data_IF_353156056514
#
_entry.id   IF_353156056514
#
_cell.length_a   1.000
_cell.length_b   1.000
_cell.length_c   1.000
_cell.angle_alpha   90.00
_cell.angle_beta   90.00
_cell.angle_gamma   90.00
#
_symmetry.space_group_name_H-M   'P 1'
#
loop_
_entity.id
_entity.type
_entity.pdbx_description
1 polymer ?
#
# COMPACT_ATOMS: atom_id res chain seq x y z
N UNK A 1 -6.82 -38.16 -7.09
CA UNK A 1 -6.87 -37.35 -5.89
C UNK A 1 -5.59 -37.65 -4.92
N UNK A 2 -4.54 -36.30 -5.16
CA UNK A 2 -3.49 -36.56 -4.40
C UNK A 2 -4.13 -36.10 -2.94
N UNK A 3 -3.18 -36.77 -2.08
CA UNK A 3 -2.68 -36.37 -0.52
C UNK A 3 -2.66 -35.10 0.04
N UNK A 4 -3.14 -34.49 0.59
CA UNK A 4 -2.61 -33.45 1.02
C UNK A 4 -1.29 -33.65 2.31
N UNK A 5 -0.15 -33.00 0.93
CA UNK A 5 1.16 -33.31 1.83
C UNK A 5 1.19 -32.35 3.20
N UNK A 6 1.09 -32.85 4.03
CA UNK A 6 1.34 -32.75 5.53
C UNK A 6 2.47 -31.45 5.74
N UNK A 7 1.46 -30.46 5.76
CA UNK A 7 2.09 -28.91 5.71
C UNK A 7 3.07 -28.90 7.44
N UNK A 8 4.66 -28.81 7.11
CA UNK A 8 5.24 -28.92 7.68
C UNK A 8 5.39 -27.52 8.43
N UNK A 9 5.50 -27.32 9.68
CA UNK A 9 5.76 -26.09 10.66
C UNK A 9 7.34 -25.70 10.26
N UNK A 10 7.44 -23.97 9.68
CA UNK A 10 8.97 -23.82 9.56
C UNK A 10 9.11 -23.05 11.05
N UNK A 11 10.67 -23.04 10.88
CA UNK A 11 11.11 -21.91 11.77
C UNK A 11 11.69 -20.75 11.71
N UNK A 12 11.47 -19.76 11.76
CA UNK A 12 12.38 -18.02 11.54
C UNK A 12 13.79 -18.09 12.07
N UNK A 13 14.66 -18.06 11.84
CA UNK A 13 15.83 -18.03 12.58
C UNK A 13 15.93 -17.02 13.34
N UNK A 14 15.22 -15.33 13.47
CA UNK A 14 15.96 -14.13 13.20
C UNK A 14 14.78 -14.12 15.05
N UNK A 15 13.73 -14.77 14.82
CA UNK A 15 12.95 -14.40 16.13
C UNK A 15 11.99 -15.78 16.52
N UNK A 16 12.97 -16.69 16.17
CA UNK A 16 12.00 -17.92 16.55
C UNK A 16 10.56 -18.38 16.37
N UNK A 17 9.97 -17.41 15.47
CA UNK A 17 8.44 -17.83 15.42
C UNK A 17 8.03 -19.07 14.39
N UNK A 18 7.71 -19.88 15.11
CA UNK A 18 7.21 -20.55 14.18
C UNK A 18 5.67 -20.53 13.21
N UNK A 19 5.61 -20.93 11.89
CA UNK A 19 5.07 -20.65 11.08
C UNK A 19 4.73 -21.97 9.96
N UNK A 20 3.40 -21.92 9.30
CA UNK A 20 3.27 -22.56 8.26
C UNK A 20 3.23 -21.59 6.62
N UNK A 21 3.86 -22.33 5.93
CA UNK A 21 4.19 -21.18 4.38
C UNK A 21 3.72 -22.37 3.60
N UNK A 22 2.35 -21.08 2.73
CA UNK A 22 2.15 -21.53 1.48
C UNK A 22 2.51 -20.76 0.69
N UNK A 23 3.23 -21.29 -0.16
CA UNK A 23 4.24 -21.10 -1.50
C UNK A 23 3.48 -20.06 -2.33
N UNK A 24 4.04 -18.85 -3.01
CA UNK A 24 3.22 -18.00 -4.40
C UNK A 24 3.26 -19.10 -5.54
N UNK A 25 2.74 -19.87 -6.29
CA UNK A 25 2.85 -20.33 -7.51
C UNK A 25 3.33 -19.79 -8.86
N UNK A 26 3.88 -18.48 -8.75
CA UNK A 26 4.84 -17.85 -9.13
C UNK A 26 6.09 -17.58 -8.66
N UNK A 27 7.21 -17.40 -9.44
CA UNK A 27 8.99 -17.70 -9.02
C UNK A 27 9.37 -16.24 -7.93
N UNK A 28 8.62 -15.37 -8.15
CA UNK A 28 8.55 -14.21 -8.06
C UNK A 28 6.84 -13.51 -7.28
N UNK A 29 6.78 -13.22 -6.12
CA UNK A 29 5.59 -13.38 -5.56
C UNK A 29 4.81 -12.05 -5.71
N UNK A 30 3.55 -12.11 -5.86
CA UNK A 30 3.06 -10.29 -6.01
C UNK A 30 3.08 -9.96 -5.02
N UNK A 31 2.89 -10.52 -3.91
CA UNK A 31 2.84 -10.18 -2.82
C UNK A 31 2.96 -10.56 -1.46
N UNK A 32 2.70 -10.56 -0.27
CA UNK A 32 3.19 -11.35 1.16
C UNK A 32 1.77 -11.21 2.19
N UNK A 33 1.24 -11.38 2.76
CA UNK A 33 0.45 -12.31 3.66
C UNK A 33 0.55 -12.91 4.62
N UNK A 34 0.14 -12.02 5.54
CA UNK A 34 0.79 -12.96 7.29
C UNK A 34 -0.26 -12.89 7.75
N UNK A 35 -0.68 -14.11 8.47
CA UNK A 35 -1.55 -14.40 9.09
C UNK A 35 -1.73 -14.72 10.42
N UNK A 36 -2.10 -13.97 11.54
CA UNK A 36 -2.52 -14.22 12.67
C UNK A 36 -3.40 -14.88 13.53
N UNK A 37 -3.15 -15.99 14.37
CA UNK A 37 -4.37 -16.29 14.96
C UNK A 37 -4.77 -15.83 16.35
N UNK A 38 -5.99 -16.57 16.66
CA UNK A 38 -7.00 -15.84 18.15
C UNK A 38 -6.21 -16.27 18.97
N UNK A 39 -6.28 -15.99 20.37
CA UNK A 39 -5.82 -16.85 21.84
C UNK A 39 -6.33 -18.07 21.57
N UNK A 40 -5.66 -19.00 21.91
CA UNK A 40 -5.74 -20.58 22.30
C UNK A 40 -5.53 -21.32 20.68
N UNK A 41 -5.56 -20.54 19.69
CA UNK A 41 -5.63 -21.29 18.12
C UNK A 41 -4.09 -21.49 18.14
N UNK A 42 -3.73 -21.56 16.93
CA UNK A 42 -2.21 -22.12 16.39
C UNK A 42 -2.15 -21.39 14.96
N UNK A 43 -0.93 -22.18 14.39
CA UNK A 43 -0.68 -21.43 12.75
C UNK A 43 -1.48 -21.85 11.82
N UNK A 44 -2.60 -23.48 12.33
CA UNK A 44 -3.46 -24.30 11.03
C UNK A 44 -4.75 -23.36 11.16
N UNK A 45 -5.14 -22.59 12.48
CA UNK A 45 -6.57 -21.96 12.61
C UNK A 45 -6.97 -21.17 11.08
N UNK A 46 -6.09 -20.56 10.01
CA UNK A 46 -6.30 -19.78 9.21
C UNK A 46 -6.12 -20.36 7.84
N UNK A 47 -5.76 -21.26 8.11
CA UNK A 47 -5.48 -22.63 6.70
C UNK A 47 -6.78 -22.16 5.51
N UNK A 48 -8.25 -22.00 5.84
CA UNK A 48 -9.02 -21.34 5.19
C UNK A 48 -8.75 -20.46 4.15
N UNK A 49 -8.51 -19.54 4.68
CA UNK A 49 -8.44 -17.88 4.67
C UNK A 49 -6.94 -17.86 3.79
N UNK A 50 -5.69 -18.58 4.28
CA UNK A 50 -4.76 -18.94 3.39
C UNK A 50 -5.55 -19.46 1.93
N UNK A 51 -6.13 -20.54 1.70
CA UNK A 51 -6.67 -21.15 0.66
C UNK A 51 -7.39 -20.42 -0.17
N UNK A 52 -7.88 -19.41 0.45
CA UNK A 52 -9.12 -18.29 -0.04
C UNK A 52 -7.96 -17.27 -1.03
N UNK A 53 -6.99 -16.93 -0.62
CA UNK A 53 -6.00 -15.62 -1.23
C UNK A 53 -5.54 -16.12 -2.46
N UNK A 54 -5.19 -14.98 -3.59
CA UNK A 54 -5.08 -15.36 -4.31
C UNK A 54 -3.30 -16.46 -4.61
N UNK A 55 -3.84 -17.32 -5.47
CA UNK A 55 -2.25 -17.85 -5.58
C UNK A 55 -1.02 -17.35 -6.69
N UNK A 56 -1.16 -16.24 -6.43
CA UNK A 56 0.01 -15.12 -6.57
C UNK A 56 0.66 -15.00 -5.60
N UNK A 57 0.30 -14.80 -4.31
CA UNK A 57 0.62 -14.41 -2.85
C UNK A 57 1.28 -15.49 -2.29
N UNK A 58 2.51 -15.13 -1.82
CA UNK A 58 3.10 -15.36 -0.47
C UNK A 58 2.21 -15.70 0.81
N UNK A 59 1.87 -16.66 1.35
CA UNK A 59 1.09 -16.75 2.15
C UNK A 59 1.52 -17.27 3.79
N UNK A 60 1.99 -16.64 4.84
CA UNK A 60 2.18 -17.16 5.80
C UNK A 60 1.58 -17.08 7.24
N UNK A 61 1.34 -18.27 8.04
CA UNK A 61 0.34 -18.19 9.02
C UNK A 61 1.17 -18.47 10.13
N UNK A 62 1.60 -17.75 11.02
CA UNK A 62 2.43 -17.79 12.10
C UNK A 62 1.79 -17.87 13.50
N UNK A 63 1.94 -19.09 14.11
CA UNK A 63 1.96 -19.40 15.57
C UNK A 63 2.43 -18.09 16.39
N UNK A 64 1.38 -17.96 17.53
CA UNK A 64 1.93 -17.12 18.81
C UNK A 64 3.50 -17.40 19.42
N UNK A 65 3.72 -17.29 20.11
CA UNK A 65 4.83 -17.28 20.79
C UNK A 65 4.65 -18.01 22.12
N UNK A 66 3.30 -17.49 22.71
CA UNK A 66 3.04 -18.66 24.43
C UNK A 66 2.46 -19.83 23.87
N UNK A 67 3.07 -20.72 24.76
CA UNK A 67 1.64 -22.41 24.70
C UNK A 67 1.28 -22.08 26.02
N UNK A 68 0.21 -21.92 26.04
CA UNK A 68 -0.96 -22.03 26.47
C UNK A 68 -1.75 -23.67 27.03
N UNK A 69 -1.63 -24.49 25.88
CA UNK A 69 -1.93 -25.70 26.34
C UNK A 69 -1.41 -26.66 25.00
N UNK A 70 -1.92 -27.75 25.06
CA UNK A 70 -1.65 -28.73 23.57
C UNK A 70 -2.15 -28.16 22.50
N UNK A 71 -1.37 -27.49 21.59
CA UNK A 71 -1.61 -26.99 20.04
C UNK A 71 -2.33 -25.45 20.02
N UNK A 72 -2.37 -25.16 21.68
CA UNK A 72 -2.77 -23.98 22.39
C UNK A 72 -1.74 -22.96 22.16
N UNK A 73 -1.88 -21.67 21.17
CA UNK A 73 -1.12 -21.02 21.34
C UNK A 73 -1.52 -19.34 21.86
N UNK A 74 -1.12 -18.48 22.09
CA UNK A 74 -1.49 -17.32 21.77
C UNK A 74 -0.15 -15.57 22.03
N UNK A 75 -0.35 -14.86 21.58
CA UNK A 75 0.72 -13.39 21.50
C UNK A 75 0.98 -13.07 22.61
N UNK A 76 -0.26 -13.11 23.83
CA UNK A 76 -0.07 -12.19 25.17
C UNK A 76 -0.72 -13.29 25.78
N UNK A 77 -0.99 -12.85 26.66
CA UNK A 77 -2.07 -13.58 28.27
C UNK A 77 -3.08 -12.53 28.18
N UNK A 78 -4.27 -12.96 28.71
CA UNK A 78 -5.70 -12.32 28.61
C UNK A 78 -5.80 -13.03 30.14
N UNK A 79 -5.92 -12.23 31.26
CA UNK A 79 -6.86 -12.49 32.31
C UNK A 79 -8.04 -11.62 32.61
N UNK A 80 -8.99 -12.65 32.62
CA UNK A 80 -10.61 -12.42 33.11
C UNK A 80 -10.42 -12.43 34.57
N UNK A 81 -10.79 -11.14 34.53
CA UNK A 81 -11.25 -10.53 36.22
C UNK A 81 -12.31 -9.51 36.11
N UNK A 82 -12.73 -9.65 37.47
CA UNK A 82 -14.25 -8.61 37.59
C UNK A 82 -14.44 -7.54 37.00
N UNK A 83 -13.47 -6.93 36.71
CA UNK A 83 -13.41 -5.58 35.63
C UNK A 83 -13.33 -5.77 34.43
N UNK A 84 -13.48 -7.10 33.88
CA UNK A 84 -13.35 -7.31 32.48
C UNK A 84 -11.47 -7.86 31.96
N UNK A 85 -11.64 -8.12 30.73
CA UNK A 85 -10.57 -8.62 30.33
C UNK A 85 -8.99 -7.62 30.20
N UNK A 86 -8.12 -8.16 31.38
CA UNK A 86 -6.55 -7.63 31.17
C UNK A 86 -5.29 -8.04 30.46
N UNK A 87 -4.76 -7.49 29.84
CA UNK A 87 -3.75 -8.13 28.88
C UNK A 87 -2.41 -8.58 29.71
N UNK A 88 -1.72 -9.08 29.53
CA UNK A 88 -0.67 -8.86 30.04
C UNK A 88 0.17 -7.87 29.04
N UNK A 89 0.52 -6.67 28.77
CA UNK A 89 0.73 -5.37 28.35
C UNK A 89 2.56 -5.70 28.03
N UNK A 90 3.46 -6.05 28.51
CA UNK A 90 5.04 -6.31 28.12
C UNK A 90 4.88 -7.28 27.46
N UNK A 91 4.09 -8.73 27.38
CA UNK A 91 4.01 -9.62 25.86
C UNK A 91 3.30 -9.22 25.06
N UNK A 92 1.92 -8.26 24.75
CA UNK A 92 1.53 -8.00 24.06
C UNK A 92 2.94 -6.90 23.00
N UNK A 93 3.74 -5.99 24.02
CA UNK A 93 4.25 -5.37 23.67
C UNK A 93 5.80 -5.84 22.86
N UNK A 94 6.66 -7.07 23.27
CA UNK A 94 7.01 -8.10 22.88
C UNK A 94 7.29 -9.01 22.06
N UNK A 95 5.48 -9.31 21.84
CA UNK A 95 4.99 -10.15 20.16
C UNK A 95 5.21 -9.11 19.49
N UNK A 96 4.14 -7.63 19.59
CA UNK A 96 4.46 -6.59 18.75
C UNK A 96 5.62 -6.39 17.67
N UNK A 97 6.54 -6.19 19.09
CA UNK A 97 8.28 -6.10 18.20
C UNK A 97 8.75 -7.53 17.47
N UNK A 98 8.57 -8.87 17.97
CA UNK A 98 9.05 -9.54 17.13
C UNK A 98 8.73 -10.08 15.85
N UNK A 99 7.37 -9.28 15.66
CA UNK A 99 6.38 -9.79 14.78
C UNK A 99 6.88 -8.74 13.65
N UNK A 100 7.60 -7.46 13.92
CA UNK A 100 7.93 -6.64 13.24
C UNK A 100 9.60 -7.23 12.54
N UNK A 101 10.26 -7.62 13.24
CA UNK A 101 11.30 -8.39 13.09
C UNK A 101 10.98 -9.23 12.13
N UNK A 102 10.37 -10.08 12.04
CA UNK A 102 9.83 -11.60 11.57
C UNK A 102 9.37 -11.03 9.93
N UNK A 103 8.38 -9.76 10.00
CA UNK A 103 8.40 -9.31 8.30
C UNK A 103 9.62 -8.92 8.16
N UNK A 104 10.38 -8.22 8.76
CA UNK A 104 11.74 -7.91 7.99
C UNK A 104 12.51 -9.08 7.49
N UNK A 105 12.59 -9.87 8.44
CA UNK A 105 13.47 -11.55 8.05
C UNK A 105 12.95 -11.70 6.61
N UNK A 106 11.25 -12.11 6.41
CA UNK A 106 10.43 -13.15 5.86
C UNK A 106 10.74 -12.40 4.32
N UNK A 107 10.42 -10.90 4.61
CA UNK A 107 10.94 -9.91 3.04
C UNK A 107 11.76 -10.17 2.70
N UNK A 108 12.69 -10.21 3.24
CA UNK A 108 14.31 -9.84 3.00
C UNK A 108 14.26 -11.80 2.08
N UNK A 109 14.46 -12.57 3.12
CA UNK A 109 14.04 -13.70 2.51
C UNK A 109 13.22 -14.30 1.03
N UNK A 110 12.17 -13.87 1.12
CA UNK A 110 11.40 -13.89 -0.15
C UNK A 110 11.60 -12.67 -1.19
N UNK A 111 12.35 -11.65 -0.78
CA UNK A 111 12.20 -10.43 -1.90
C UNK A 111 11.08 -9.74 -2.45
N UNK A 112 10.06 -9.76 -1.01
CA UNK A 112 9.25 -8.70 -1.12
C UNK A 112 8.93 -7.53 0.04
N UNK A 113 8.83 -6.57 -0.82
CA UNK A 113 8.93 -5.46 -0.38
C UNK A 113 7.77 -4.64 0.98
N UNK A 114 7.92 -4.35 1.89
CA UNK A 114 7.05 -3.76 2.74
C UNK A 114 5.88 -3.59 2.21
N UNK A 115 5.63 -2.64 0.88
CA UNK A 115 4.88 -2.16 0.31
C UNK A 115 4.17 -2.90 -0.72
N UNK A 116 4.33 -4.00 -0.54
CA UNK A 116 3.64 -5.78 -0.79
C UNK A 116 3.57 -6.47 0.46
N UNK A 117 3.34 -5.81 1.56
CA UNK A 117 3.21 -7.08 2.85
C UNK A 117 1.68 -6.38 3.48
N UNK A 118 1.05 -7.57 3.61
CA UNK A 118 -0.50 -7.24 4.56
C UNK A 118 -0.30 -8.00 5.66
N UNK A 119 -0.45 -7.65 6.85
CA UNK A 119 -0.54 -8.35 8.27
C UNK A 119 -2.24 -8.08 9.03
N UNK A 120 -2.75 -9.80 8.27
CA UNK A 120 -3.91 -9.80 9.10
C UNK A 120 -4.13 -10.72 10.38
N UNK A 121 -5.40 -10.57 11.27
CA UNK A 121 -5.47 -11.63 11.75
C UNK A 121 -6.71 -11.77 12.66
N UNK A 122 -6.89 -12.92 13.22
CA UNK A 122 -8.44 -12.71 14.01
C UNK A 122 -8.32 -12.76 15.61
N UNK A 123 -9.37 -11.59 15.88
CA UNK A 123 -9.34 -12.04 17.13
C UNK A 123 -7.77 -11.15 17.79
N UNK A 124 -7.37 -11.82 18.84
CA UNK A 124 -5.87 -11.17 19.34
C UNK A 124 -4.97 -11.39 17.82
N UNK A 125 -4.47 -12.32 17.23
CA UNK A 125 -4.16 -12.09 15.86
C UNK A 125 -4.11 -10.39 15.68
N UNK A 126 -5.89 -10.14 15.11
CA UNK A 126 -6.15 -8.67 14.78
C UNK A 126 -5.53 -8.02 15.33
N UNK A 127 -5.79 -7.57 17.09
CA UNK A 127 -4.92 -7.02 17.71
C UNK A 127 -3.66 -6.69 17.28
N UNK A 128 -3.03 -7.37 17.44
CA UNK A 128 -1.30 -7.50 16.96
C UNK A 128 -1.49 -7.23 15.64
N UNK A 129 -2.07 -7.13 14.73
CA UNK A 129 -1.75 -6.65 12.73
C UNK A 129 -2.22 -5.38 13.15
N UNK A 130 -3.17 -4.77 13.71
CA UNK A 130 -3.14 -3.60 13.91
C UNK A 130 -2.06 -2.01 14.90
N UNK A 131 -1.74 -3.12 15.84
CA UNK A 131 -0.70 -2.89 16.71
C UNK A 131 0.61 -2.65 16.01
N UNK A 132 0.97 -3.72 15.30
CA UNK A 132 2.27 -3.41 14.14
C UNK A 132 2.02 -2.58 13.25
N UNK A 133 0.90 -2.82 12.48
CA UNK A 133 0.35 -1.82 11.25
C UNK A 133 0.75 -0.12 11.81
N UNK A 134 0.44 0.27 12.79
CA UNK A 134 0.46 1.65 13.15
C UNK A 134 1.45 2.46 14.24
N UNK A 135 1.97 1.25 14.50
CA UNK A 135 3.43 1.91 15.28
C UNK A 135 4.74 1.60 14.48
N UNK A 136 4.46 1.08 13.22
CA UNK A 136 5.86 0.30 12.22
C UNK A 136 5.09 0.36 10.82
N UNK A 137 4.50 1.49 10.60
CA UNK A 137 3.69 1.76 9.15
C UNK A 137 4.57 1.49 8.06
N UNK A 138 5.84 1.65 8.30
CA UNK A 138 7.35 1.53 7.24
C UNK A 138 7.01 -0.06 6.77
N UNK A 139 6.51 -0.96 7.48
CA UNK A 139 7.10 -2.44 7.74
C UNK A 139 6.07 -3.27 6.92
N UNK A 140 4.58 -2.54 6.08
CA UNK A 140 3.74 -3.10 5.98
C UNK A 140 3.01 -2.07 4.75
N UNK A 141 2.18 -2.20 3.60
CA UNK A 141 1.03 -1.67 2.91
C UNK A 141 -0.31 -1.46 3.84
N UNK A 142 -0.57 -2.57 4.29
CA UNK A 142 -2.00 -2.80 5.18
C UNK A 142 -1.59 -4.27 6.45
N UNK A 143 -3.02 -3.70 6.83
CA UNK A 143 -2.90 -4.26 7.89
C UNK A 143 -4.87 -4.31 8.33
N UNK A 144 -5.11 -6.26 8.30
CA UNK A 144 -6.25 -6.47 8.88
C UNK A 144 -6.95 -7.03 10.01
N UNK A 145 -7.77 -6.37 10.71
CA UNK A 145 -8.21 -6.41 12.09
C UNK A 145 -9.81 -7.05 12.08
N UNK A 146 -9.49 -8.38 11.67
CA UNK A 146 -10.66 -9.47 11.94
C UNK A 146 -11.54 -9.31 13.35
N UNK A 147 -12.50 -9.09 13.55
CA UNK A 147 -12.87 -9.12 15.10
C UNK A 147 -11.96 -9.49 16.18
N UNK A 148 -11.24 -7.82 16.26
CA UNK A 148 -10.45 -7.31 17.15
C UNK A 148 -11.12 -6.34 17.49
N UNK A 149 -9.95 -5.62 18.02
CA UNK A 149 -9.71 -4.02 19.08
C UNK A 149 -8.14 -3.60 18.97
N UNK A 150 -8.05 -2.07 18.94
CA UNK A 150 -7.02 -1.53 18.53
C UNK A 150 -6.77 -1.32 20.28
N UNK A 151 -5.49 -1.75 20.99
CA UNK A 151 -5.13 -1.71 22.55
C UNK A 151 -4.61 -0.53 22.71
N UNK A 152 -5.40 -0.01 23.85
CA UNK A 152 -5.14 1.87 24.06
C UNK A 152 -3.47 1.85 24.83
N UNK A 153 -2.66 0.78 24.93
CA UNK A 153 -1.37 0.69 25.49
C UNK A 153 -0.64 1.38 24.38
N UNK A 154 -1.23 0.84 23.03
CA UNK A 154 -0.04 1.15 21.80
C UNK A 154 -0.07 2.85 21.67
N UNK A 155 -1.10 3.82 22.27
CA UNK A 155 -1.28 4.48 21.62
C UNK A 155 -0.20 5.82 22.05
N UNK A 156 0.79 5.61 22.55
CA UNK A 156 1.87 6.19 23.04
C UNK A 156 3.18 6.39 22.14
N UNK A 157 2.31 5.41 21.00
CA UNK A 157 4.01 4.64 19.94
C UNK A 157 2.94 4.78 18.69
N UNK A 158 1.94 5.02 18.56
CA UNK A 158 1.25 5.28 16.92
C UNK A 158 2.02 6.22 16.22
N UNK A 159 2.28 6.22 14.77
CA UNK A 159 3.08 6.84 14.25
C UNK A 159 2.28 7.98 14.06
N UNK A 160 3.17 9.42 13.56
CA UNK A 160 2.77 10.60 12.97
C UNK A 160 1.93 10.25 11.70
N UNK A 161 0.85 11.09 11.62
CA UNK A 161 -0.07 10.81 11.02
C UNK A 161 0.46 11.02 9.28
N UNK A 162 1.20 11.97 9.19
CA UNK A 162 2.18 12.10 8.00
C UNK A 162 3.14 10.90 7.15
N UNK A 163 3.14 10.16 8.56
CA UNK A 163 3.29 8.42 8.22
C UNK A 163 2.19 7.47 7.83
N UNK A 164 1.23 7.75 8.30
CA UNK A 164 -0.09 7.02 8.70
C UNK A 164 -0.91 6.82 7.52
N UNK A 165 -0.43 7.91 5.97
CA UNK A 165 -1.12 8.07 5.40
C UNK A 165 -1.26 7.00 4.43
N UNK A 166 -0.36 6.49 4.18
CA UNK A 166 -0.22 5.33 3.44
C UNK A 166 -0.64 3.86 3.73
N UNK A 167 -1.11 3.73 5.24
CA UNK A 167 -1.18 2.68 5.69
C UNK A 167 -2.53 2.57 4.92
N UNK A 168 -2.88 1.68 4.92
CA UNK A 168 -4.37 0.76 4.33
C UNK A 168 -4.68 -0.07 5.76
N UNK A 169 -5.86 0.21 6.53
CA UNK A 169 -7.05 -0.43 7.32
C UNK A 169 -8.03 -1.40 6.57
N UNK A 170 -8.19 -2.78 7.14
CA UNK A 170 -9.33 -3.20 6.55
C UNK A 170 -9.82 -4.15 8.57
N UNK A 171 -11.32 -3.60 8.55
CA UNK A 171 -12.06 -4.09 9.56
C UNK A 171 -13.05 -4.91 8.66
N UNK A 172 -12.89 -5.88 10.04
CA UNK A 172 -14.18 -7.03 9.73
C UNK A 172 -14.74 -7.07 11.23
N UNK A 173 -15.92 -6.97 11.54
CA UNK A 173 -16.99 -7.64 12.42
C UNK A 173 -17.97 -7.95 12.71
N UNK A 174 -18.71 -9.03 13.68
CA UNK A 174 -19.70 -9.54 14.13
C UNK A 174 -20.67 -8.57 14.98
N UNK A 175 -21.97 -7.90 14.54
CA UNK A 175 -22.81 -6.88 15.01
C UNK A 175 -23.14 -8.10 16.57
N UNK A 176 -23.27 -9.45 16.68
CA UNK A 176 -23.59 -10.32 17.51
C UNK A 176 -22.44 -10.72 18.22
N UNK A 177 -20.77 -10.22 18.01
CA UNK A 177 -19.60 -10.73 19.01
C UNK A 177 -19.78 -10.31 20.09
N UNK A 178 -20.44 -11.92 20.83
CA UNK A 178 -20.51 -11.76 22.49
C UNK A 178 -19.09 -11.64 23.00
N UNK A 179 -17.93 -11.76 22.75
CA UNK A 179 -16.41 -12.22 23.11
C UNK A 179 -15.65 -10.49 23.00
N UNK A 180 -16.54 -9.89 21.89
CA UNK A 180 -15.80 -8.61 21.66
C UNK A 180 -16.69 -7.56 21.22
N UNK A 181 -17.51 -6.71 21.86
CA UNK A 181 -18.81 -6.40 21.26
C UNK A 181 -18.18 -5.58 19.83
N UNK A 182 -19.34 -5.03 19.03
CA UNK A 182 -18.77 -4.80 17.98
C UNK A 182 -18.56 -2.91 18.24
N UNK A 183 -18.51 -2.18 19.02
CA UNK A 183 -18.22 -1.45 19.31
C UNK A 183 -17.14 -1.00 19.19
N UNK A 184 -16.04 -1.91 19.46
CA UNK A 184 -14.62 -2.08 19.27
C UNK A 184 -13.82 -1.83 17.74
N UNK A 185 -15.19 -2.37 16.62
CA UNK A 185 -14.66 -1.82 15.45
C UNK A 185 -14.89 -0.12 15.14
N UNK A 186 -16.20 0.63 15.94
CA UNK A 186 -16.21 1.62 15.88
C UNK A 186 -15.66 2.43 16.46
N UNK A 187 -14.69 2.38 17.71
CA UNK A 187 -13.47 2.73 18.16
C UNK A 187 -12.50 2.69 17.13
N UNK A 188 -11.90 1.74 16.75
CA UNK A 188 -10.74 1.30 15.77
C UNK A 188 -11.42 2.66 14.49
N UNK A 189 -12.56 2.77 13.24
CA UNK A 189 -12.83 3.29 12.58
C UNK A 189 -12.76 4.62 13.34
N UNK A 190 -13.23 5.41 14.68
CA UNK A 190 -12.54 6.90 14.78
C UNK A 190 -11.37 6.96 14.93
N UNK A 191 -10.55 6.09 15.45
CA UNK A 191 -8.89 6.00 15.85
C UNK A 191 -8.33 6.31 14.09
N UNK A 192 -8.74 5.56 13.38
CA UNK A 192 -7.80 5.52 11.92
C UNK A 192 -8.20 6.83 11.19
N UNK A 193 -9.63 7.02 11.50
CA UNK A 193 -9.97 8.12 10.73
C UNK A 193 -9.52 9.73 11.50
N UNK A 194 -9.00 9.90 13.08
CA UNK A 194 -8.07 10.82 13.10
C UNK A 194 -7.04 10.41 13.02
N UNK A 195 -6.28 9.62 12.98
CA UNK A 195 -4.96 9.34 12.69
C UNK A 195 -4.49 9.39 11.04
N UNK A 196 -5.62 9.69 10.27
CA UNK A 196 -5.82 9.71 8.70
C UNK A 196 -5.62 8.73 7.78
N UNK A 197 -5.11 7.34 8.40
CA UNK A 197 -5.21 5.85 8.26
C UNK A 197 -6.46 6.03 7.02
N UNK A 198 -6.49 5.56 5.60
CA UNK A 198 -7.34 4.78 4.72
C UNK A 198 -7.62 3.58 5.05
N UNK A 199 -9.10 3.22 5.27
CA UNK A 199 -9.40 2.25 5.86
C UNK A 199 -11.03 1.36 4.95
N UNK A 200 -11.23 0.44 5.36
CA UNK A 200 -12.24 -0.25 4.98
C UNK A 200 -13.08 -0.78 6.28
N UNK A 201 -14.77 -0.53 6.20
CA UNK A 201 -15.30 -0.92 7.58
C UNK A 201 -16.23 -2.04 7.33
N UNK A 202 -16.97 -3.02 7.81
CA UNK A 202 -17.29 -4.29 7.07
C UNK A 202 -18.16 -5.02 7.97
N UNK A 203 -19.25 -4.78 8.38
CA UNK A 203 -20.21 -5.60 9.13
C UNK A 203 -21.41 -6.80 9.08
N UNK A 204 -21.39 -7.42 9.83
CA UNK A 204 -21.90 -9.20 9.65
C UNK A 204 -22.73 -9.44 10.28
N UNK A 205 -24.22 -9.99 9.97
CA UNK A 205 -24.59 -10.89 11.11
C UNK A 205 -24.21 -11.99 11.76
N UNK A 206 -23.19 -11.94 12.77
CA UNK A 206 -21.92 -13.00 13.01
C UNK A 206 -21.48 -12.80 14.45
N UNK A 207 -21.19 -13.84 14.81
CA UNK A 207 -20.70 -13.93 16.50
C UNK A 207 -19.32 -13.63 16.10
N UNK A 208 -18.41 -14.18 17.23
CA UNK A 208 -16.99 -14.35 17.36
C UNK A 208 -16.50 -15.29 16.62
N UNK A 209 -16.78 -15.14 15.22
CA UNK A 209 -16.01 -15.90 13.98
C UNK A 209 -15.56 -15.25 13.01
N UNK A 210 -14.87 -15.82 11.70
CA UNK A 210 -14.60 -15.87 10.46
C UNK A 210 -15.96 -16.51 9.21
N UNK A 211 -17.07 -15.62 8.46
CA UNK A 211 -18.16 -15.72 8.21
C UNK A 211 -17.33 -16.11 6.79
N UNK A 212 -18.01 -16.48 5.67
CA UNK A 212 -17.58 -16.87 4.26
C UNK A 212 -17.81 -15.42 3.77
N UNK A 213 -18.58 -14.72 3.75
CA UNK A 213 -19.17 -13.42 3.27
C UNK A 213 -17.60 -12.28 4.35
N UNK A 214 -17.40 -12.38 5.42
CA UNK A 214 -16.25 -11.57 5.83
C UNK A 214 -14.86 -12.22 5.15
N UNK A 215 -14.79 -13.19 4.94
CA UNK A 215 -13.78 -14.00 3.69
C UNK A 215 -13.62 -13.28 2.62
N UNK A 216 -14.56 -13.18 2.52
CA UNK A 216 -14.66 -12.74 0.72
C UNK A 216 -14.38 -11.75 0.68
N UNK A 217 -14.77 -10.45 1.00
CA UNK A 217 -14.46 -9.04 1.91
C UNK A 217 -12.95 -8.75 1.99
N UNK A 218 -12.40 -9.76 2.69
CA UNK A 218 -10.94 -9.76 3.28
C UNK A 218 -9.69 -10.14 1.71
N UNK A 219 -10.38 -10.85 1.08
CA UNK A 219 -9.92 -12.11 -0.03
C UNK A 219 -9.73 -10.10 -1.16
N UNK A 220 -11.08 -9.66 -1.65
CA UNK A 220 -11.09 -9.10 -2.04
C UNK A 220 -10.14 -7.56 -1.68
N UNK A 221 -10.09 -7.39 -0.25
CA UNK A 221 -9.23 -5.85 -0.08
C UNK A 221 -7.91 -6.18 -0.11
N UNK A 222 -7.72 -7.51 0.04
CA UNK A 222 -6.24 -7.59 0.29
C UNK A 222 -5.53 -7.98 -1.09
N UNK A 223 -6.65 -8.16 -2.18
CA UNK A 223 -6.33 -8.26 -3.45
C UNK A 223 -5.56 -7.05 -4.00
N UNK A 224 -6.86 -6.37 -3.58
CA UNK A 224 -6.34 -4.64 -4.22
C UNK A 224 -5.29 -4.44 -3.52
N UNK A 225 -4.66 -4.37 -2.41
CA UNK A 225 -3.72 -3.65 -1.46
C UNK A 225 -2.51 -4.43 -2.13
N UNK A 226 -2.43 -5.64 -2.77
CA UNK A 226 -1.02 -6.29 -3.00
C UNK A 226 -0.92 -5.76 -4.58
N UNK A 227 -1.72 -6.05 -5.01
CA UNK A 227 -1.72 -5.93 -6.64
C UNK A 227 -1.95 -4.21 -6.67
N UNK A 228 -0.17 -3.77 -7.60
CA UNK A 228 -0.06 -3.09 -8.07
C UNK A 228 -1.13 -2.40 -9.38
N UNK A 229 -1.81 -1.89 -9.28
CA UNK A 229 -2.94 -1.75 -10.54
C UNK A 229 -1.71 -0.90 -11.39
N UNK A 230 -1.73 -1.23 -12.61
CA UNK A 230 -1.27 0.19 -13.54
C UNK A 230 -2.01 1.16 -13.88
N UNK A 231 -2.23 1.87 -13.79
CA UNK A 231 -3.39 3.30 -14.08
C UNK A 231 -2.45 3.84 -15.42
N UNK A 232 -3.31 3.51 -16.61
CA UNK A 232 -3.17 3.80 -17.57
C UNK A 232 -3.65 5.57 -17.87
N UNK A 233 -2.35 5.90 -18.47
CA UNK A 233 -2.26 7.26 -18.85
C UNK A 233 -2.15 7.67 -20.12
N UNK A 234 -2.80 8.71 -20.79
CA UNK A 234 -3.07 9.46 -22.11
C UNK A 234 -3.19 10.91 -22.38
N UNK A 235 -2.12 11.04 -22.33
CA UNK A 235 -1.50 12.46 -22.80
C UNK A 235 -1.75 12.94 -23.93
N UNK A 236 -2.77 13.79 -24.70
CA UNK A 236 -2.78 14.13 -26.53
C UNK A 236 -2.40 15.85 -26.01
N UNK A 237 -2.91 16.04 -26.86
CA UNK A 237 -2.83 17.35 -27.70
C UNK A 237 -3.86 18.47 -27.03
N UNK A 238 -5.25 17.89 -26.66
CA UNK A 238 -6.00 17.94 -25.98
C UNK A 238 -6.71 17.86 -24.81
N UNK A 239 -6.36 16.89 -24.27
CA UNK A 239 -6.34 16.28 -22.67
C UNK A 239 -5.65 15.29 -21.68
N UNK A 240 -5.29 15.37 -20.91
CA UNK A 240 -5.22 14.34 -19.85
C UNK A 240 -6.05 13.45 -19.05
N UNK A 241 -5.64 12.36 -19.61
CA UNK A 241 -6.59 11.00 -18.88
C UNK A 241 -5.88 10.13 -18.13
N UNK A 242 -5.96 9.65 -16.72
CA UNK A 242 -5.59 8.49 -15.97
C UNK A 242 -7.05 7.94 -15.22
N UNK A 243 -7.22 6.76 -15.32
CA UNK A 243 -8.10 5.76 -14.27
C UNK A 243 -8.01 4.97 -14.53
N UNK A 244 -8.33 3.66 -13.72
CA UNK A 244 -8.67 1.98 -13.42
C UNK A 244 -9.52 2.03 -12.79
N UNK A 245 -10.95 0.76 -13.26
CA UNK A 245 -11.77 0.12 -12.66
C UNK A 245 -12.95 1.40 -11.77
N UNK A 246 -13.58 2.20 -12.80
CA UNK A 246 -14.69 2.63 -11.90
C UNK A 246 -14.13 4.13 -11.65
N UNK A 247 -12.76 4.57 -11.67
CA UNK A 247 -11.84 5.53 -10.52
C UNK A 247 -11.01 6.33 -12.06
N UNK A 248 -11.23 7.38 -12.92
CA UNK A 248 -11.00 8.24 -13.76
C UNK A 248 -10.99 9.67 -13.19
N UNK A 249 -9.65 10.43 -14.15
CA UNK A 249 -9.55 11.78 -14.24
C UNK A 249 -9.16 12.07 -15.63
N UNK A 250 -9.96 13.31 -15.77
CA UNK A 250 -10.31 13.80 -17.33
C UNK A 250 -10.14 14.92 -17.18
N UNK A 251 -9.03 15.41 -17.37
CA UNK A 251 -8.33 16.92 -17.30
C UNK A 251 -8.48 17.54 -18.90
N UNK A 252 -8.83 19.06 -19.00
CA UNK A 252 -8.45 19.61 -20.18
C UNK A 252 -7.47 20.41 -20.33
N UNK A 253 -6.27 19.11 -19.91
CA UNK A 253 -4.99 19.17 -19.44
C UNK A 253 -4.09 18.96 -20.86
N UNK A 254 -4.41 19.17 -22.66
CA UNK A 254 -3.62 18.94 -23.12
C UNK A 254 -2.45 19.25 -23.03
N UNK A 255 -1.24 19.36 -24.26
CA UNK A 255 -0.20 19.77 -24.98
C UNK A 255 -0.45 21.07 -25.89
N UNK A 256 -1.14 21.56 -26.31
CA UNK A 256 -1.85 22.34 -27.03
C UNK A 256 -2.70 23.65 -26.24
N UNK A 257 -3.22 22.99 -25.55
CA UNK A 257 -3.51 24.18 -24.12
C UNK A 257 -2.21 24.57 -23.63
N UNK A 258 -1.81 24.10 -22.89
CA UNK A 258 -0.93 24.83 -22.23
C UNK A 258 0.54 25.60 -23.16
N UNK A 259 0.42 24.95 -24.59
CA UNK A 259 1.52 25.95 -25.46
C UNK A 259 0.63 27.20 -25.82
N UNK A 260 -0.64 27.10 -26.45
CA UNK A 260 -1.32 28.32 -26.53
C UNK A 260 -1.41 29.15 -25.24
N UNK A 261 -1.43 28.76 -24.26
CA UNK A 261 -1.76 29.58 -23.33
C UNK A 261 -0.59 29.87 -22.21
N UNK A 262 0.68 29.59 -22.56
CA UNK A 262 1.61 29.66 -21.82
C UNK A 262 3.05 30.08 -22.76
N UNK A 263 3.12 28.90 -23.27
CA UNK A 263 4.75 28.84 -24.15
C UNK A 263 5.06 29.79 -25.52
N UNK A 264 4.81 30.79 -25.53
CA UNK A 264 5.05 31.28 -27.22
C UNK A 264 6.35 31.24 -27.38
N UNK A 265 7.44 30.70 -27.10
CA UNK A 265 8.58 30.86 -27.46
C UNK A 265 9.04 29.34 -27.32
N UNK A 266 10.18 29.41 -28.33
CA UNK A 266 11.03 28.36 -28.37
C UNK A 266 12.42 28.32 -28.41
N UNK A 267 13.21 28.06 -27.32
CA UNK A 267 12.61 27.61 -26.00
C UNK A 267 11.89 28.55 -25.24
N UNK A 268 11.00 28.21 -24.50
CA UNK A 268 10.22 28.93 -23.48
C UNK A 268 11.30 30.28 -22.23
N UNK A 269 10.66 31.19 -22.36
CA UNK A 269 10.89 32.07 -21.43
C UNK A 269 10.68 31.09 -19.77
N UNK A 270 11.71 31.92 -18.63
CA UNK A 270 11.60 30.98 -17.14
C UNK A 270 9.99 31.75 -16.96
N UNK A 271 9.56 32.75 -17.44
CA UNK A 271 8.26 33.34 -16.53
C UNK A 271 7.56 32.27 -17.28
N UNK A 272 7.38 32.03 -18.18
CA UNK A 272 6.37 31.32 -19.07
C UNK A 272 6.21 29.33 -18.66
N UNK A 273 7.59 28.87 -17.86
CA UNK A 273 7.74 28.11 -17.79
C UNK A 273 6.85 28.32 -15.83
N UNK A 274 7.06 29.03 -14.97
CA UNK A 274 6.36 29.38 -14.04
C UNK A 274 5.02 29.44 -14.24
N UNK A 275 4.31 29.86 -15.03
CA UNK A 275 2.68 30.15 -14.89
C UNK A 275 2.85 29.16 -15.79
N UNK A 276 2.56 28.51 -16.50
CA UNK A 276 2.19 27.01 -17.01
C UNK A 276 2.36 26.14 -16.03
N UNK A 277 3.51 26.25 -15.03
CA UNK A 277 3.55 25.11 -13.46
C UNK A 277 2.54 25.66 -12.86
N UNK A 278 2.48 26.80 -12.80
CA UNK A 278 1.43 27.02 -11.39
C UNK A 278 -0.17 26.67 -12.31
N UNK A 279 -0.41 26.86 -12.88
CA UNK A 279 -1.86 26.42 -13.77
C UNK A 279 -1.81 24.69 -13.83
N UNK A 280 -0.95 23.88 -14.23
CA UNK A 280 -1.03 22.57 -14.04
C UNK A 280 -1.13 22.22 -13.04
N UNK A 281 -0.49 22.96 -11.90
CA UNK A 281 -0.76 22.60 -10.50
C UNK A 281 -1.83 22.45 -10.19
N UNK A 282 -2.83 23.86 -10.20
CA UNK A 282 -3.78 24.30 -10.20
C UNK A 282 -5.21 23.23 -10.13
N UNK A 283 -5.06 22.83 -11.49
CA UNK A 283 -5.15 21.59 -12.31
C UNK A 283 -5.36 20.51 -11.48
N UNK A 284 -4.40 20.23 -11.08
CA UNK A 284 -4.11 19.02 -10.63
C UNK A 284 -4.24 19.01 -8.79
N UNK A 285 -4.97 19.76 -8.00
CA UNK A 285 -5.14 20.04 -6.63
C UNK A 285 -6.21 19.08 -6.79
N UNK A 286 -6.98 19.12 -7.39
CA UNK A 286 -8.23 18.54 -6.86
C UNK A 286 -8.08 17.10 -7.34
N UNK A 287 -7.11 16.41 -7.35
CA UNK A 287 -7.17 14.94 -7.70
C UNK A 287 -6.29 14.63 -6.79
N UNK A 288 -5.34 15.18 -5.90
CA UNK A 288 -4.54 14.85 -5.05
C UNK A 288 -4.51 14.14 -4.05
N UNK A 289 -4.44 12.63 -3.94
CA UNK A 289 -4.18 10.91 -3.52
C UNK A 289 -5.13 10.37 -4.07
N UNK A 290 -5.67 10.18 -4.90
CA UNK A 290 -6.82 9.77 -5.81
C UNK A 290 -6.03 8.35 -6.34
N UNK A 291 -4.69 8.05 -6.91
CA UNK A 291 -4.09 7.52 -7.51
C UNK A 291 -2.85 6.94 -7.15
N UNK A 292 -1.99 7.32 -5.39
CA UNK A 292 -1.29 7.17 -4.95
C UNK A 292 -0.82 5.53 -4.46
N UNK A 293 0.43 5.60 -4.74
CA UNK A 293 0.61 4.09 -4.21
C UNK A 293 0.39 3.17 -5.42
N UNK A 294 0.28 3.64 -7.21
CA UNK A 294 -0.37 2.75 -8.20
C UNK A 294 1.20 2.94 -9.19
N UNK A 295 0.80 2.27 -9.90
CA UNK A 295 2.58 1.92 -11.29
C UNK A 295 1.54 2.71 -12.50
N UNK A 296 2.07 4.45 -12.90
CA UNK A 296 1.65 4.99 -13.64
C UNK A 296 2.11 3.91 -15.09
N UNK A 297 1.27 4.01 -15.89
CA UNK A 297 1.91 3.36 -17.51
C UNK A 297 1.33 4.17 -18.25
N UNK A 298 1.88 4.08 -20.12
CA UNK A 298 1.53 4.98 -21.19
C UNK A 298 1.44 3.85 -22.35
N UNK A 299 0.73 3.41 -23.04
CA UNK A 299 0.77 3.36 -24.10
C UNK A 299 1.40 4.49 -25.47
N UNK A 300 1.01 5.86 -24.93
CA UNK A 300 1.05 6.67 -26.10
C UNK A 300 2.59 6.91 -26.30
N UNK A 301 2.48 7.15 -28.02
CA UNK A 301 4.22 7.13 -28.46
C UNK A 301 4.78 8.16 -28.61
N UNK A 302 4.87 9.22 -27.67
CA UNK A 302 5.52 10.34 -27.15
C UNK A 302 6.36 9.79 -25.76
N UNK A 303 6.46 8.45 -25.29
CA UNK A 303 6.93 8.04 -24.12
C UNK A 303 8.12 7.53 -24.56
N UNK A 304 8.98 6.81 -25.80
CA UNK A 304 9.55 6.54 -26.40
C UNK A 304 10.89 7.64 -26.47
N UNK A 305 10.32 8.68 -26.95
CA UNK A 305 11.13 10.40 -27.32
C UNK A 305 11.45 10.61 -26.45
N UNK A 306 10.82 10.51 -24.78
CA UNK A 306 11.10 11.10 -23.49
C UNK A 306 11.87 10.22 -23.01
N UNK A 307 11.83 8.72 -22.85
CA UNK A 307 12.75 7.29 -22.38
C UNK A 307 14.04 7.52 -22.93
N UNK A 308 14.10 7.82 -24.22
CA UNK A 308 15.44 8.15 -25.05
C UNK A 308 16.61 9.17 -24.03
N UNK A 309 15.79 10.09 -23.56
CA UNK A 309 16.57 11.37 -22.96
C UNK A 309 16.93 10.82 -21.76
N UNK A 310 16.77 9.62 -21.05
CA UNK A 310 17.08 9.44 -19.73
C UNK A 310 17.67 8.22 -19.68
N UNK A 311 18.17 7.21 -18.40
CA UNK A 311 18.76 6.39 -18.47
C UNK A 311 17.91 5.10 -18.83
N UNK A 312 16.91 4.80 -18.78
CA UNK A 312 15.82 3.70 -19.56
C UNK A 312 14.82 3.91 -20.65
N UNK A 313 14.60 2.72 -21.08
CA UNK A 313 13.68 3.09 -22.47
C UNK A 313 12.01 2.60 -22.02
N UNK A 314 12.73 1.77 -20.83
CA UNK A 314 11.38 1.11 -20.13
C UNK A 314 10.66 2.03 -19.30
N UNK A 315 11.31 3.07 -18.68
CA UNK A 315 10.29 3.66 -17.32
C UNK A 315 11.46 4.98 -17.44
N UNK A 316 10.58 5.76 -16.69
CA UNK A 316 11.03 7.32 -16.65
C UNK A 316 10.70 7.85 -15.05
N UNK A 317 11.34 7.54 -14.27
CA UNK A 317 10.99 7.95 -12.74
C UNK A 317 10.97 9.32 -12.88
N UNK A 318 10.59 9.75 -12.00
CA UNK A 318 10.42 11.16 -11.00
C UNK A 318 11.73 12.09 -11.51
N UNK A 319 12.55 11.69 -10.69
CA UNK A 319 13.89 11.78 -10.57
C UNK A 319 14.51 12.37 -12.12
N UNK A 320 14.43 11.44 -13.23
CA UNK A 320 14.54 11.63 -14.18
C UNK A 320 13.71 12.73 -14.87
N UNK A 321 12.51 13.15 -14.70
CA UNK A 321 12.37 14.04 -15.69
C UNK A 321 12.23 14.79 -14.87
N UNK A 322 13.06 15.58 -13.51
CA UNK A 322 13.26 16.50 -12.77
C UNK A 322 14.96 16.96 -13.37
N UNK A 323 15.25 16.16 -13.67
CA UNK A 323 16.95 16.49 -14.34
C UNK A 323 16.29 16.98 -15.92
N UNK A 324 15.86 16.16 -16.37
CA UNK A 324 15.04 16.91 -18.06
C UNK A 324 14.44 18.35 -17.91
N UNK A 325 13.65 18.24 -16.84
CA UNK A 325 12.97 19.59 -16.22
C UNK A 325 14.51 21.28 -15.86
N UNK A 326 15.44 20.50 -15.36
CA UNK A 326 16.40 21.48 -14.83
C UNK A 326 17.32 21.44 -16.06
N UNK A 327 17.40 20.51 -17.14
CA UNK A 327 18.14 21.50 -18.48
C UNK A 327 16.82 22.27 -19.27
N UNK A 328 15.76 21.76 -19.47
CA UNK A 328 14.85 23.05 -19.94
C UNK A 328 14.70 24.17 -19.14
N UNK A 329 14.94 24.00 -18.25
CA UNK A 329 14.88 25.88 -17.07
C UNK A 329 16.28 26.32 -17.35
N UNK A 330 17.07 25.93 -17.49
CA UNK A 330 18.65 26.16 -17.50
C UNK A 330 19.10 26.81 -19.39
N UNK A 331 18.21 25.93 -20.83
CA UNK A 331 17.88 26.82 -21.49
C UNK A 331 16.67 27.99 -21.82
N UNK A 332 15.77 27.88 -21.06
CA UNK A 332 14.69 29.06 -20.89
C UNK A 332 16.17 30.45 -19.67
N UNK A 333 16.36 30.12 -19.37
CA UNK A 333 17.86 31.26 -18.65
C UNK A 333 18.68 31.69 -20.24
N UNK A 334 18.79 31.16 -20.95
CA UNK A 334 19.76 31.34 -22.01
C UNK A 334 20.91 30.63 -21.78
N UNK A 335 21.23 29.61 -21.63
CA UNK A 335 22.23 28.59 -21.41
C UNK A 335 22.00 27.91 -22.97
N UNK A 336 23.05 27.69 -24.05
CA UNK A 336 23.08 26.71 -25.36
C UNK A 336 22.98 25.89 -25.62
N UNK A 337 21.88 25.68 -26.52
CA UNK A 337 21.40 24.42 -26.63
C UNK A 337 22.13 23.15 -27.45
N UNK A 338 23.25 23.51 -27.37
CA UNK A 338 24.18 22.77 -28.02
C UNK A 338 24.97 22.12 -26.99
N UNK A 339 24.54 22.00 -25.63
CA UNK A 339 25.28 20.91 -24.83
C UNK A 339 24.25 20.14 -24.11
N UNK A 340 22.96 20.00 -24.07
CA UNK A 340 22.00 19.35 -23.77
C UNK A 340 21.09 18.87 -25.23
N UNK A 341 20.77 17.71 -24.91
CA UNK A 341 20.16 16.80 -26.07
C UNK A 341 18.63 16.90 -26.48
N UNK A 342 18.04 18.09 -25.51
CA UNK A 342 16.48 18.20 -25.70
C UNK A 342 16.17 18.44 -26.91
N UNK A 343 15.05 18.10 -27.26
CA UNK A 343 14.09 18.57 -28.32
C UNK A 343 13.88 20.57 -28.58
N UNK A 344 14.15 20.78 -29.33
CA UNK A 344 13.35 22.25 -30.18
C UNK A 344 11.97 22.18 -30.24
N UNK A 345 11.12 21.95 -29.04
CA UNK A 345 9.91 21.35 -29.55
C UNK A 345 8.85 22.08 -28.36
N UNK A 346 7.52 22.71 -28.33
CA UNK A 346 6.35 22.98 -27.54
C UNK A 346 5.54 21.54 -26.87
N UNK A 347 5.75 21.23 -28.03
CA UNK A 347 4.78 20.05 -27.71
C UNK A 347 6.16 18.97 -26.51
N UNK A 348 7.38 18.71 -26.60
CA UNK A 348 8.44 18.28 -25.80
C UNK A 348 7.98 19.30 -24.35
N UNK A 349 8.00 20.84 -24.08
CA UNK A 349 8.43 21.18 -23.04
C UNK A 349 7.05 20.72 -22.17
N UNK A 350 5.57 21.33 -23.08
CA UNK A 350 4.50 21.40 -22.83
C UNK A 350 4.26 19.85 -21.85
N UNK A 351 4.76 18.40 -22.50
CA UNK A 351 4.77 17.20 -22.15
C UNK A 351 5.08 17.45 -20.82
N UNK A 352 6.54 18.05 -20.98
CA UNK A 352 8.13 17.36 -19.99
C UNK A 352 7.00 17.93 -19.02
N UNK A 353 6.57 19.26 -18.85
CA UNK A 353 6.13 20.10 -17.62
C UNK A 353 4.64 19.81 -17.09
N UNK A 354 3.45 18.97 -17.91
CA UNK A 354 2.42 18.41 -17.43
C UNK A 354 3.00 16.71 -16.37
N UNK A 355 3.92 15.86 -17.14
CA UNK A 355 4.04 15.03 -16.58
C UNK A 355 4.62 15.34 -15.58
N UNK A 356 6.12 15.81 -15.46
CA UNK A 356 6.73 16.41 -13.92
C UNK A 356 5.45 16.80 -12.89
N UNK A 357 5.00 17.60 -13.03
CA UNK A 357 3.52 18.18 -11.91
C UNK A 357 2.95 16.85 -11.53
N UNK A 358 2.15 16.25 -12.91
CA UNK A 358 1.31 14.94 -12.53
C UNK A 358 2.16 13.79 -11.44
N UNK A 359 3.05 13.85 -11.85
CA UNK A 359 4.13 12.66 -10.87
C UNK A 359 4.11 13.40 -9.73
N UNK A 360 4.51 14.23 -9.47
CA UNK A 360 4.59 15.17 -8.78
C UNK A 360 3.29 14.72 -7.20
N UNK A 361 2.82 15.93 -7.77
CA UNK A 361 0.97 16.05 -7.14
C UNK A 361 0.36 14.55 -6.62
N UNK A 362 0.42 13.70 -7.79
CA UNK A 362 -0.07 12.59 -8.00
C UNK A 362 0.66 11.12 -7.00
N UNK A 363 1.48 11.72 -6.68
CA UNK A 363 2.85 10.90 -5.89
C UNK A 363 3.34 9.55 -7.29
N UNK A 364 3.27 9.95 -8.05
CA UNK A 364 3.65 8.52 -9.08
C UNK A 364 5.42 8.60 -9.36
N UNK A 365 6.07 7.47 -8.34
CA UNK A 365 7.30 7.49 -8.51
C UNK A 365 7.84 7.17 -10.06
N UNK A 366 6.74 6.00 -10.73
CA UNK A 366 7.38 6.15 -12.13
C UNK A 366 6.50 6.04 -12.92
N UNK A 367 6.81 6.52 -14.10
CA UNK A 367 5.54 6.12 -15.66
C UNK A 367 6.60 5.33 -16.35
N UNK A 368 5.28 4.05 -16.49
CA UNK A 368 6.57 2.99 -17.47
C UNK A 368 5.76 2.76 -18.84
N UNK A 369 6.38 2.80 -19.65
CA UNK A 369 5.65 1.92 -21.04
C UNK A 369 5.17 0.35 -20.26
N UNK A 370 3.65 0.69 -21.27
CA UNK A 370 2.86 -0.13 -21.22
C UNK A 370 3.31 -1.61 -22.23
#
# INVERSE_FOLDING_TARGET
MTTPQATLSERDETTGLVFIRRAARTPAPAGLVVLLHGVGGNETNLLPVAQSLSAAFEVLLVRGPLTLGPAQHAWFRVNFGANGPRIDEAQAEAARSTLIRFLASQQARLGVSPEHTVLAGFSQGGIMSAGVGLTAPHSLTGFGLLSGRILPEIAPLIAPREVLTRLRGFISHGNEDGVLPVSWADRAKALLGEHGVAFETHRYAANHEITPAMLADFVAWSTRTLTEVAIPLSLSDASLRLGHDGESLHLPLGTTAVITDFLRHVPPHPVELENAIQQIEDDLQPAVRRFAGHTLVTHDAWFAELASLTSSNASISREALEILFGKLAARAEGRPTSQDRLPEDAHFAARLLVLRELMHHLDFSVLRRA
#
